data_IF_959978209595
#
_entry.id   IF_959978209595
#
_cell.length_a   1.000
_cell.length_b   1.000
_cell.length_c   1.000
_cell.angle_alpha   90.00
_cell.angle_beta   90.00
_cell.angle_gamma   90.00
#
_symmetry.space_group_name_H-M   'P 1'
#
loop_
_entity.id
_entity.type
_entity.pdbx_description
1 polymer ?
#
# COMPACT_ATOMS: atom_id res chain seq x y z
N UNK A 1 0.97 -4.29 -18.57
CA UNK A 1 -0.50 -5.01 -19.02
C UNK A 1 -1.22 -4.12 -18.98
N UNK A 2 -2.31 -4.39 -19.80
CA UNK A 2 -3.60 -3.60 -20.39
C UNK A 2 -4.57 -3.47 -18.88
N UNK A 3 -5.37 -2.74 -19.20
CA UNK A 3 -6.57 -2.83 -17.82
C UNK A 3 -7.15 -3.73 -18.13
N UNK A 4 -7.73 -4.53 -19.45
CA UNK A 4 -8.28 -5.65 -19.49
C UNK A 4 -7.90 -6.73 -18.63
N UNK A 5 -6.36 -6.86 -19.10
CA UNK A 5 -5.52 -8.16 -18.48
C UNK A 5 -5.54 -7.97 -16.88
N UNK A 6 -4.99 -6.79 -16.45
CA UNK A 6 -4.84 -6.34 -15.16
C UNK A 6 -6.80 -6.71 -14.22
N UNK A 7 -7.58 -6.64 -14.85
CA UNK A 7 -9.24 -6.79 -14.63
C UNK A 7 -9.02 -8.28 -14.57
N UNK A 8 -8.70 -9.25 -15.46
CA UNK A 8 -8.58 -10.55 -15.39
C UNK A 8 -7.66 -10.92 -14.41
N UNK A 9 -6.56 -10.77 -13.50
CA UNK A 9 -5.91 -11.04 -13.04
C UNK A 9 -6.56 -10.85 -11.15
N UNK A 10 -6.77 -9.39 -11.51
CA UNK A 10 -7.79 -9.33 -9.89
C UNK A 10 -8.87 -9.67 -9.58
N UNK A 11 -9.71 -10.51 -10.46
CA UNK A 11 -10.90 -11.43 -10.35
C UNK A 11 -10.33 -12.81 -10.04
N UNK A 12 -9.77 -13.53 -11.27
CA UNK A 12 -9.29 -14.75 -11.21
C UNK A 12 -7.87 -15.67 -10.36
N UNK A 13 -7.20 -14.53 -9.82
CA UNK A 13 -5.89 -14.61 -9.40
C UNK A 13 -6.04 -14.14 -7.99
N UNK A 14 -6.27 -12.96 -7.71
CA UNK A 14 -6.37 -12.39 -6.28
C UNK A 14 -8.00 -12.31 -5.97
N UNK A 15 -9.09 -12.61 -6.07
CA UNK A 15 -10.31 -12.78 -5.74
C UNK A 15 -11.27 -11.68 -5.67
N UNK A 16 -10.98 -10.38 -6.50
CA UNK A 16 -11.59 -9.50 -5.81
C UNK A 16 -12.74 -9.53 -6.37
N UNK A 17 -13.53 -9.14 -6.39
CA UNK A 17 -15.73 -9.16 -6.35
C UNK A 17 -15.63 -8.10 -8.08
N UNK A 18 -16.63 -7.97 -8.50
CA UNK A 18 -17.07 -7.51 -9.59
C UNK A 18 -17.62 -5.70 -8.89
N UNK A 19 -18.07 -6.31 -7.55
CA UNK A 19 -17.85 -4.62 -6.46
C UNK A 19 -16.66 -3.60 -6.26
N UNK A 20 -15.61 -4.79 -6.33
CA UNK A 20 -14.26 -4.38 -5.90
C UNK A 20 -13.66 -3.50 -7.34
N UNK A 21 -13.92 -4.12 -8.38
CA UNK A 21 -13.66 -3.69 -9.60
C UNK A 21 -13.86 -2.33 -9.97
N UNK A 22 -15.21 -2.16 -9.64
CA UNK A 22 -16.65 -0.98 -10.28
C UNK A 22 -15.65 0.02 -9.11
N UNK A 23 -15.76 -0.18 -7.80
CA UNK A 23 -14.88 0.76 -6.77
C UNK A 23 -13.70 1.05 -7.31
N UNK A 24 -12.60 0.17 -8.14
CA UNK A 24 -11.49 0.45 -9.09
C UNK A 24 -11.48 1.57 -9.53
N UNK A 25 -12.64 1.15 -10.58
CA UNK A 25 -12.63 2.58 -11.44
C UNK A 25 -12.91 3.53 -11.32
N UNK A 26 -13.88 4.12 -9.93
CA UNK A 26 -14.15 5.10 -10.01
C UNK A 26 -13.29 5.67 -9.32
N UNK A 27 -11.76 4.64 -8.25
CA UNK A 27 -10.81 5.14 -7.91
C UNK A 27 -10.11 5.82 -8.53
N UNK A 28 -9.74 4.76 -9.87
CA UNK A 28 -8.81 5.59 -11.28
C UNK A 28 -9.17 6.69 -11.57
N UNK A 29 -10.39 6.49 -11.92
CA UNK A 29 -10.84 8.39 -12.52
C UNK A 29 -10.69 9.20 -11.54
N UNK A 30 -10.90 9.47 -10.47
CA UNK A 30 -10.45 10.27 -9.37
C UNK A 30 -9.54 10.64 -9.37
N UNK A 31 -8.42 9.30 -9.36
CA UNK A 31 -7.14 10.30 -9.15
C UNK A 31 -6.78 10.80 -10.50
N UNK A 32 -6.95 10.79 -12.01
CA UNK A 32 -6.83 11.28 -12.94
C UNK A 32 -7.36 12.39 -12.95
N UNK A 33 -8.67 12.42 -12.71
CA UNK A 33 -9.35 13.77 -12.62
C UNK A 33 -8.57 14.72 -11.69
N UNK A 34 -8.46 14.30 -10.26
CA UNK A 34 -7.41 15.28 -9.75
C UNK A 34 -6.20 15.56 -9.71
N UNK A 35 -5.57 14.60 -10.35
CA UNK A 35 -4.14 14.92 -10.67
C UNK A 35 -3.84 15.96 -11.96
N UNK A 36 -4.86 16.35 -12.42
CA UNK A 36 -5.26 17.70 -13.62
C UNK A 36 -4.87 18.74 -12.60
N UNK A 37 -5.76 18.73 -11.41
CA UNK A 37 -4.97 20.16 -10.59
C UNK A 37 -3.80 19.82 -9.56
N UNK A 38 -3.46 18.48 -8.63
CA UNK A 38 -2.60 18.56 -7.78
C UNK A 38 -2.07 17.35 -8.29
N UNK A 39 -0.61 17.38 -8.04
CA UNK A 39 -0.02 15.78 -8.55
C UNK A 39 -0.10 14.50 -7.07
N UNK A 40 -1.14 13.95 -7.64
CA UNK A 40 -1.22 12.75 -6.55
C UNK A 40 -0.48 11.69 -6.92
N UNK A 41 0.02 11.39 -8.15
CA UNK A 41 1.01 10.07 -9.18
C UNK A 41 1.58 11.08 -10.01
N UNK A 42 2.96 10.52 -10.44
CA UNK A 42 3.34 11.41 -11.84
C UNK A 42 2.87 11.15 -12.80
N UNK A 43 2.91 11.97 -13.58
CA UNK A 43 2.12 12.25 -14.90
C UNK A 43 2.25 11.17 -16.38
N UNK A 44 3.58 10.48 -16.01
CA UNK A 44 3.75 9.53 -16.76
C UNK A 44 3.10 8.05 -16.46
N UNK A 45 2.38 8.30 -15.47
CA UNK A 45 2.24 6.64 -14.89
C UNK A 45 0.81 7.02 -15.05
N UNK A 46 -0.16 7.90 -15.18
CA UNK A 46 -1.57 7.63 -15.80
C UNK A 46 -1.68 6.87 -16.63
N UNK A 47 -1.47 6.98 -17.60
CA UNK A 47 -1.53 6.02 -18.86
C UNK A 47 -1.70 4.61 -18.22
N UNK A 48 -0.93 4.12 -17.19
CA UNK A 48 -0.71 2.23 -16.96
C UNK A 48 -0.90 2.30 -15.69
N UNK A 49 -2.23 3.59 -15.34
CA UNK A 49 -2.55 3.00 -13.49
C UNK A 49 -3.12 2.09 -13.51
N UNK A 50 -3.49 1.05 -14.24
CA UNK A 50 -4.34 -0.24 -14.21
C UNK A 50 -3.03 -1.11 -13.08
N UNK A 51 -1.83 -1.08 -14.02
CA UNK A 51 -0.81 -2.37 -13.69
C UNK A 51 -0.04 -1.53 -12.81
N UNK A 52 0.52 0.01 -12.73
CA UNK A 52 1.95 0.33 -12.06
C UNK A 52 1.25 0.47 -10.87
N UNK A 53 -0.05 1.15 -10.70
CA UNK A 53 -0.96 1.77 -9.12
C UNK A 53 -1.37 0.70 -8.88
N UNK A 54 -3.17 -0.02 -9.39
CA UNK A 54 -3.74 -0.41 -9.21
C UNK A 54 -3.58 -2.49 -8.73
N UNK A 55 -2.46 -3.01 -9.82
CA UNK A 55 -2.00 -4.06 -9.87
C UNK A 55 -0.72 -4.50 -8.79
N UNK A 56 -0.09 -3.76 -9.04
CA UNK A 56 1.22 -3.12 -7.76
C UNK A 56 0.82 -3.25 -6.18
N UNK A 57 -0.51 -2.95 -6.16
CA UNK A 57 -0.90 -2.63 -4.73
C UNK A 57 -1.59 -3.52 -4.16
N UNK A 58 -2.34 -4.25 -5.25
CA UNK A 58 -3.73 -5.63 -5.03
C UNK A 58 -2.98 -6.89 -4.94
N UNK A 59 -0.86 -6.72 -5.37
CA UNK A 59 -0.82 -8.08 -5.20
C UNK A 59 -0.04 -7.86 -3.87
N UNK A 60 -0.43 -7.29 -2.81
CA UNK A 60 0.10 -7.26 -1.41
C UNK A 60 -1.06 -8.10 -0.46
N UNK A 61 -2.20 -8.19 -0.90
CA UNK A 61 -3.34 -9.33 -0.04
C UNK A 61 -2.97 -10.37 0.33
N UNK A 62 -1.87 -10.93 -0.96
CA UNK A 62 -1.51 -12.33 -0.37
C UNK A 62 -0.21 -12.27 1.10
N UNK A 63 -0.21 -11.09 1.25
CA UNK A 63 0.85 -11.49 2.08
C UNK A 63 0.41 -10.42 3.66
N UNK A 64 -1.05 -10.47 3.56
CA UNK A 64 -1.86 -9.95 4.85
C UNK A 64 -2.93 -10.77 4.53
N UNK A 65 -3.16 -11.31 6.34
CA UNK A 65 -4.18 -12.19 6.85
C UNK A 65 -5.57 -11.03 7.46
N UNK A 66 -6.30 -10.52 6.42
CA UNK A 66 -7.72 -10.11 7.03
C UNK A 66 -8.25 -10.19 7.91
N UNK A 67 -7.87 -10.73 9.25
CA UNK A 67 -9.01 -11.23 10.06
C UNK A 67 -9.33 -10.05 11.24
N UNK A 68 -10.21 -10.68 12.05
CA UNK A 68 -11.15 -9.59 13.19
C UNK A 68 -9.59 -9.29 14.05
N UNK A 69 -9.67 -8.06 14.28
CA UNK A 69 -9.05 -6.63 15.16
C UNK A 69 -7.40 -7.06 15.01
N UNK A 70 -7.79 -7.35 13.77
CA UNK A 70 -6.31 -6.84 13.10
C UNK A 70 -6.32 -5.89 12.15
N UNK A 71 -4.95 -4.89 11.94
CA UNK A 71 -4.86 -3.78 10.91
C UNK A 71 -3.73 -4.07 10.03
N UNK A 72 -3.66 -3.32 9.12
CA UNK A 72 -3.24 -2.65 8.12
C UNK A 72 -2.71 -1.10 8.03
N UNK A 73 -1.76 -0.77 8.25
CA UNK A 73 -0.92 0.78 8.11
C UNK A 73 -0.33 1.13 6.71
N UNK A 74 -0.96 1.52 5.99
CA UNK A 74 -0.20 2.54 4.88
C UNK A 74 0.56 3.88 4.99
N UNK A 75 1.82 3.70 5.27
CA UNK A 75 2.90 4.45 5.48
C UNK A 75 2.99 5.71 4.50
N UNK A 76 2.47 7.05 4.34
CA UNK A 76 2.97 7.91 2.97
C UNK A 76 1.64 7.60 1.52
N UNK A 77 0.81 7.49 2.23
CA UNK A 77 -0.32 6.61 1.08
C UNK A 77 -0.53 6.93 -0.11
N UNK A 78 -0.12 8.51 -0.01
CA UNK A 78 -0.31 9.21 -1.12
C UNK A 78 -1.73 9.14 -1.82
N UNK A 79 -1.55 9.40 -3.32
CA UNK A 79 -2.73 8.71 -3.86
C UNK A 79 -3.93 7.58 -3.54
N UNK A 80 -3.26 6.90 -2.06
CA UNK A 80 -4.06 6.05 -1.62
C UNK A 80 -3.42 4.37 -2.41
N UNK A 81 -2.56 4.63 -2.39
CA UNK A 81 -1.87 3.11 -3.16
C UNK A 81 -0.58 3.30 -2.31
N UNK A 82 -0.65 1.84 -1.86
CA UNK A 82 -1.51 0.75 -1.55
C UNK A 82 -2.91 0.58 -1.22
N UNK A 83 -3.03 1.45 0.27
CA UNK A 83 -3.91 1.39 1.30
C UNK A 83 -5.57 1.24 0.65
N UNK A 84 -5.82 2.21 -0.18
CA UNK A 84 -7.45 2.41 -0.51
C UNK A 84 -7.70 0.74 -1.52
N UNK A 85 -6.61 0.44 -2.19
CA UNK A 85 -7.00 -0.99 -3.04
C UNK A 85 -7.25 -1.82 -1.76
N UNK A 86 -6.24 -1.88 -0.85
CA UNK A 86 -6.20 -3.22 0.19
C UNK A 86 -8.21 -3.11 0.69
N UNK A 87 -8.49 -1.73 1.17
CA UNK A 87 -9.82 -1.01 1.66
C UNK A 87 -10.86 -1.38 1.02
N UNK A 88 -10.47 -1.30 -0.69
CA UNK A 88 -11.29 -1.85 -1.64
C UNK A 88 -11.85 -3.71 -1.73
N UNK A 89 -10.84 -4.12 -1.40
CA UNK A 89 -10.85 -5.47 -1.29
C UNK A 89 -11.24 -6.04 0.21
N UNK A 90 -10.99 -5.49 0.91
CA UNK A 90 -11.14 -5.75 2.38
C UNK A 90 -12.59 -5.90 2.93
N UNK A 91 -13.38 -7.36 2.83
CA UNK A 91 -14.31 -7.31 3.64
C UNK A 91 -15.23 -7.24 5.19
N UNK A 92 -14.29 -7.47 5.59
CA UNK A 92 -14.09 -7.86 6.99
C UNK A 92 -14.08 -6.27 7.86
N UNK A 93 -15.37 -6.46 8.39
CA UNK A 93 -15.98 -5.24 9.62
C UNK A 93 -14.68 -4.87 10.83
N UNK A 94 -14.33 -5.66 10.86
CA UNK A 94 -13.65 -5.67 12.14
C UNK A 94 -11.86 -5.59 11.61
N UNK A 95 -11.17 -5.54 10.54
CA UNK A 95 -10.22 -5.51 9.83
C UNK A 95 -9.74 -3.93 10.23
N UNK A 96 -9.12 -3.12 10.04
CA UNK A 96 -8.74 -1.41 10.42
C UNK A 96 -7.43 -1.37 8.71
N UNK A 97 -8.43 -0.78 8.30
CA UNK A 97 -7.12 0.05 7.26
C UNK A 97 -6.99 1.40 7.29
N UNK A 98 -5.49 1.75 7.96
CA UNK A 98 -5.48 3.19 7.76
C UNK A 98 -4.31 3.87 7.05
N UNK A 99 -4.55 4.78 6.89
CA UNK A 99 -3.99 5.68 5.72
C UNK A 99 -3.10 7.02 6.42
N UNK A 100 -1.97 6.73 6.08
CA UNK A 100 -1.13 7.93 7.14
C UNK A 100 -0.37 8.60 5.87
N UNK A 101 -0.98 10.26 5.75
CA UNK A 101 -0.54 11.34 5.13
C UNK A 101 -0.58 12.86 5.46
N UNK A 102 0.75 13.22 5.13
CA UNK A 102 1.43 13.99 5.81
C UNK A 102 0.53 15.44 4.86
N UNK A 103 -0.11 15.14 3.30
CA UNK A 103 -0.83 16.43 2.56
C UNK A 103 -1.58 16.36 2.94
N UNK A 104 -2.12 17.38 3.21
CA UNK A 104 -3.57 18.29 3.62
C UNK A 104 -4.30 18.14 2.81
N UNK A 105 -4.08 18.11 0.87
CA UNK A 105 -4.22 18.02 0.06
C UNK A 105 -4.79 16.87 -0.49
N UNK A 106 -4.12 16.10 -0.03
CA UNK A 106 -3.96 14.32 -0.14
C UNK A 106 -5.00 13.69 0.60
N UNK A 107 -4.88 14.12 1.93
CA UNK A 107 -5.98 13.19 2.85
C UNK A 107 -7.56 13.75 2.77
N UNK A 108 -7.57 15.21 2.28
CA UNK A 108 -9.15 15.92 1.84
C UNK A 108 -9.43 15.29 0.21
N UNK A 109 -8.52 14.74 -0.17
CA UNK A 109 -9.02 13.54 -1.50
C UNK A 109 -9.19 12.42 -1.06
N UNK A 110 -8.26 11.95 -0.39
CA UNK A 110 -8.76 10.46 0.39
C UNK A 110 -9.92 10.18 1.04
N UNK A 111 -10.30 11.13 2.41
CA UNK A 111 -11.67 11.41 2.34
C UNK A 111 -13.12 11.59 2.10
N UNK A 112 -13.11 12.37 0.96
CA UNK A 112 -14.25 12.51 -0.02
C UNK A 112 -14.40 11.23 -1.11
N UNK A 113 -13.02 10.40 -1.23
CA UNK A 113 -12.69 8.92 -2.53
C UNK A 113 -13.04 7.93 -1.12
N UNK A 114 -12.93 8.01 -0.06
CA UNK A 114 -13.63 6.83 0.72
C UNK A 114 -15.37 7.13 0.81
N UNK A 115 -15.56 8.11 1.39
CA UNK A 115 -17.15 8.57 1.55
C UNK A 115 -17.64 8.00 -0.35
N UNK A 116 -17.42 8.39 -1.33
CA UNK A 116 -18.14 7.95 -2.32
C UNK A 116 -17.90 7.29 -2.62
N UNK A 117 -16.73 5.81 -2.59
CA UNK A 117 -16.73 4.51 -2.45
C UNK A 117 -17.58 3.68 -1.30
N UNK A 118 -17.91 4.49 -0.42
CA UNK A 118 -18.52 3.44 0.68
C UNK A 118 -17.47 2.53 1.27
N UNK A 119 -16.47 2.70 1.15
CA UNK A 119 -14.99 2.18 1.91
C UNK A 119 -14.89 2.55 3.92
N UNK A 120 -14.75 2.03 4.21
CA UNK A 120 -13.77 1.87 5.73
C UNK A 120 -12.19 2.32 5.48
N UNK A 121 -12.08 3.40 5.81
CA UNK A 121 -10.44 3.69 5.65
C UNK A 121 -10.19 4.47 7.06
N UNK A 122 -9.30 4.62 7.73
CA UNK A 122 -8.74 6.08 9.02
C UNK A 122 -7.96 6.58 7.94
N UNK A 123 -8.22 7.74 8.20
CA UNK A 123 -7.20 8.62 7.77
C UNK A 123 -6.55 9.67 8.80
N UNK A 124 -5.04 9.54 9.28
CA UNK A 124 -4.46 10.16 9.73
C UNK A 124 -3.42 11.48 8.99
N UNK A 125 -3.99 12.53 9.10
CA UNK A 125 -3.47 13.53 8.99
C UNK A 125 -1.86 14.09 9.17
N UNK A 126 -1.03 14.63 8.80
CA UNK A 126 0.51 14.73 9.59
C UNK A 126 1.26 14.00 9.00
N UNK A 127 2.67 13.74 9.51
CA UNK A 127 3.64 12.93 9.53
C UNK A 127 3.11 11.28 10.39
N UNK A 128 3.58 10.09 9.83
CA UNK A 128 3.18 9.37 10.50
C UNK A 128 4.13 8.78 11.70
N UNK A 129 5.54 9.64 12.01
CA UNK A 129 6.25 10.03 13.34
C UNK A 129 5.44 10.43 14.31
N UNK A 130 4.46 11.28 13.88
CA UNK A 130 3.93 11.73 15.22
C UNK A 130 2.84 10.95 15.72
N UNK A 131 2.50 9.51 14.95
CA UNK A 131 1.51 9.18 15.41
C UNK A 131 1.60 7.57 16.10
N UNK A 132 1.00 7.22 17.05
CA UNK A 132 1.43 5.98 17.62
C UNK A 132 0.72 4.97 17.00
N UNK A 133 1.80 3.59 16.31
CA UNK A 133 1.03 3.09 14.98
C UNK A 133 0.93 1.60 15.52
N UNK A 134 -0.06 0.75 15.90
CA UNK A 134 -0.17 -0.32 16.59
C UNK A 134 -0.60 -1.84 15.56
N UNK A 135 -0.51 -1.22 14.44
CA UNK A 135 -0.64 -1.93 13.12
C UNK A 135 -0.05 -3.29 13.21
N UNK A 136 -0.79 -4.77 13.11
CA UNK A 136 0.07 -6.08 12.81
C UNK A 136 1.04 -5.81 11.04
N UNK A 137 0.43 -5.54 10.34
CA UNK A 137 0.81 -5.10 8.78
C UNK A 137 1.31 -3.35 8.74
N UNK A 138 2.31 -3.15 8.09
CA UNK A 138 2.93 -1.71 7.56
C UNK A 138 3.42 -2.41 5.90
N UNK A 139 2.17 -1.67 5.44
CA UNK A 139 2.44 -1.36 3.89
C UNK A 139 3.45 0.13 3.66
N UNK A 140 4.23 0.27 2.39
CA UNK A 140 4.21 1.29 1.75
C UNK A 140 5.20 1.11 0.57
N UNK A 141 5.10 2.09 -0.46
CA UNK A 141 5.72 1.86 -1.64
C UNK A 141 6.50 3.25 -2.09
N UNK A 142 8.05 2.58 -2.39
CA UNK A 142 8.89 2.95 -2.98
C UNK A 142 9.43 4.72 -2.14
N UNK A 143 9.43 5.02 -1.11
CA UNK A 143 9.88 6.56 -0.59
C UNK A 143 11.03 6.75 0.06
N UNK A 144 11.19 5.15 0.89
CA UNK A 144 12.50 5.47 1.14
C UNK A 144 13.71 4.25 0.51
N UNK A 145 14.97 4.38 1.34
CA UNK A 145 15.20 3.32 1.88
C UNK A 145 15.36 2.26 2.88
N UNK A 146 15.50 1.07 2.25
CA UNK A 146 14.80 -0.51 2.96
C UNK A 146 14.98 0.06 4.60
N UNK A 147 16.44 0.03 4.74
CA UNK A 147 16.87 0.31 5.97
C UNK A 147 16.15 1.26 7.00
N UNK A 148 16.05 2.53 6.20
CA UNK A 148 15.15 3.54 6.56
C UNK A 148 14.06 3.15 6.93
N UNK A 149 13.36 2.55 6.77
CA UNK A 149 11.73 1.81 6.79
C UNK A 149 11.65 0.67 7.89
N UNK A 150 12.89 0.14 7.89
CA UNK A 150 13.27 -1.17 8.99
C UNK A 150 13.26 -0.33 10.25
N UNK A 151 14.14 0.64 10.41
CA UNK A 151 14.49 1.35 11.44
C UNK A 151 13.26 2.36 12.11
N UNK A 152 12.48 3.19 11.24
CA UNK A 152 11.24 3.64 11.64
C UNK A 152 10.16 2.99 12.00
N UNK A 153 9.76 1.88 11.35
CA UNK A 153 9.06 0.89 11.78
C UNK A 153 9.33 0.55 13.11
N UNK A 154 10.64 0.32 13.92
CA UNK A 154 11.21 -0.37 15.22
C UNK A 154 11.07 0.89 16.21
N UNK A 155 11.22 2.23 15.52
CA UNK A 155 10.82 3.07 16.49
C UNK A 155 9.46 3.42 17.11
N UNK A 156 8.46 3.43 15.77
CA UNK A 156 7.23 4.37 15.80
C UNK A 156 5.97 3.06 16.19
N UNK A 157 6.49 2.18 15.59
CA UNK A 157 5.47 0.61 16.16
C UNK A 157 5.78 -0.34 17.60
N UNK A 158 5.05 -0.21 18.22
CA UNK A 158 5.69 -0.69 20.15
C UNK A 158 5.18 -2.32 19.84
N UNK A 159 4.35 -2.82 18.65
CA UNK A 159 4.10 -4.27 18.49
C UNK A 159 4.72 -4.93 17.47
N UNK A 160 4.77 -6.27 17.37
CA UNK A 160 5.58 -7.21 16.63
C UNK A 160 4.94 -7.01 15.55
N UNK A 161 5.36 -6.87 14.13
CA UNK A 161 4.41 -6.57 13.08
C UNK A 161 4.99 -6.90 11.89
N UNK A 162 4.47 -6.66 10.75
CA UNK A 162 4.77 -7.15 9.20
C UNK A 162 5.04 -6.21 8.30
N UNK A 163 6.14 -5.35 7.94
CA UNK A 163 6.53 -4.73 6.87
C UNK A 163 6.87 -5.28 5.92
N UNK A 164 5.67 -4.68 4.77
CA UNK A 164 5.91 -5.08 3.09
C UNK A 164 5.69 -3.86 2.40
N UNK A 165 7.02 -3.45 2.05
CA UNK A 165 7.36 -3.01 0.87
C UNK A 165 7.86 -3.36 -0.42
N UNK A 166 7.19 -2.02 -1.44
CA UNK A 166 6.99 -2.63 -2.75
C UNK A 166 8.05 -1.86 -2.88
N UNK A 167 9.08 -2.19 -3.69
CA UNK A 167 10.46 -2.01 -4.34
C UNK A 167 10.76 -1.98 -5.76
N UNK A 168 11.56 -1.13 -6.46
CA UNK A 168 12.41 -1.42 -7.79
C UNK A 168 13.57 -1.86 -8.05
N UNK A 169 13.96 -2.06 -8.91
CA UNK A 169 15.70 -2.64 -8.85
C UNK A 169 16.66 -2.56 -7.88
N UNK A 170 16.21 -1.72 -7.00
CA UNK A 170 17.45 -1.72 -6.17
C UNK A 170 16.94 -2.84 -4.95
N UNK A 171 16.01 -3.37 -4.83
CA UNK A 171 15.62 -3.89 -3.70
C UNK A 171 16.73 -4.95 -2.95
N UNK A 172 17.24 -5.28 -4.17
CA UNK A 172 18.62 -6.93 -3.75
C UNK A 172 19.80 -5.83 -3.61
N UNK A 173 19.80 -5.02 -3.75
CA UNK A 173 21.38 -3.97 -3.37
C UNK A 173 21.03 -3.42 -1.99
N UNK A 174 19.79 -2.98 -1.96
CA UNK A 174 19.55 -2.40 -0.17
C UNK A 174 19.32 -3.36 0.71
N UNK A 175 19.12 -4.78 0.14
CA UNK A 175 18.75 -5.95 1.14
C UNK A 175 20.58 -6.48 1.58
N UNK A 176 21.21 -6.63 0.61
CA UNK A 176 22.61 -6.90 0.60
C UNK A 176 23.35 -5.74 1.74
N UNK A 177 22.97 -4.64 2.06
CA UNK A 177 23.73 -3.60 2.63
C UNK A 177 23.04 -3.24 3.78
N UNK A 178 22.27 -4.54 4.20
CA UNK A 178 21.83 -4.25 5.63
C UNK A 178 22.47 -4.72 6.78
N UNK A 179 21.97 -3.74 8.07
CA UNK A 179 23.12 -3.97 8.85
C UNK A 179 22.48 -5.49 9.41
N UNK A 180 23.47 -6.15 9.66
CA UNK A 180 22.88 -7.51 10.43
C UNK A 180 22.69 -6.99 12.08
N UNK A 181 23.03 -6.36 12.50
CA UNK A 181 23.04 -5.84 14.17
C UNK A 181 20.96 -5.85 13.97
N UNK A 182 19.99 -6.04 13.44
CA UNK A 182 18.97 -6.13 13.57
C UNK A 182 18.37 -7.33 13.50
N UNK A 183 17.48 -8.02 14.74
CA UNK A 183 17.15 -9.26 14.41
C UNK A 183 15.58 -9.24 13.36
N UNK A 184 15.64 -9.36 12.47
CA UNK A 184 14.46 -9.94 11.91
C UNK A 184 14.92 -10.53 10.22
N UNK A 185 13.53 -11.58 10.19
CA UNK A 185 13.83 -12.32 9.60
C UNK A 185 13.19 -11.65 7.71
N UNK A 186 13.60 -11.71 6.62
CA UNK A 186 13.23 -11.43 5.69
C UNK A 186 12.56 -12.28 4.49
N UNK A 187 11.68 -12.21 3.16
CA UNK A 187 11.54 -12.49 2.47
C UNK A 187 11.60 -11.86 0.86
N UNK A 188 11.98 -12.06 0.23
CA UNK A 188 12.28 -11.27 -1.38
C UNK A 188 11.08 -12.17 -2.65
N UNK A 189 9.69 -11.64 -2.11
CA UNK A 189 8.72 -11.95 -3.50
C UNK A 189 9.24 -11.21 -4.53
N UNK A 190 8.34 -12.12 -5.89
CA UNK A 190 8.75 -11.31 -7.68
C UNK A 190 7.40 -10.88 -7.25
N UNK A 191 7.29 -9.41 -7.80
CA UNK A 191 6.34 -9.30 -8.26
C UNK A 191 5.74 -9.44 -9.60
N UNK A 192 4.27 -9.28 -9.16
CA UNK A 192 3.60 -9.46 -10.70
C UNK A 192 3.51 -8.61 -11.98
N UNK A 193 3.94 -7.39 -11.46
CA UNK A 193 4.05 -6.08 -12.26
C UNK A 193 5.55 -5.78 -13.20
N UNK A 194 6.32 -6.25 -12.93
CA UNK A 194 7.35 -6.35 -13.49
C UNK A 194 8.57 -7.17 -13.00
N UNK A 195 9.25 -7.47 -13.64
CA UNK A 195 10.36 -8.45 -12.79
C UNK A 195 11.85 -7.89 -12.49
N UNK A 196 11.69 -6.50 -12.60
CA UNK A 196 12.78 -5.74 -12.01
C UNK A 196 12.04 -5.27 -10.81
N UNK A 197 10.58 -5.67 -10.38
CA UNK A 197 10.39 -4.92 -8.81
C UNK A 197 10.00 -6.07 -8.36
N UNK A 198 10.06 -6.29 -6.92
CA UNK A 198 10.54 -6.81 -5.79
C UNK A 198 9.15 -6.33 -4.87
N UNK A 199 8.94 -7.87 -3.99
CA UNK A 199 8.13 -7.16 -2.09
C UNK A 199 8.98 -7.71 -1.44
N UNK A 200 9.25 -6.61 -0.40
CA UNK A 200 10.12 -7.21 0.64
C UNK A 200 9.80 -7.50 1.75
N UNK A 201 9.20 -8.29 1.88
CA UNK A 201 8.80 -8.69 3.64
C UNK A 201 9.58 -8.76 4.60
N UNK A 202 9.20 -7.80 5.42
CA UNK A 202 10.27 -7.91 6.87
C UNK A 202 9.67 -8.15 8.52
N UNK A 203 9.50 -9.03 9.12
CA UNK A 203 9.03 -10.14 10.36
C UNK A 203 9.98 -8.99 11.03
N UNK A 204 9.08 -7.66 11.85
CA UNK A 204 10.05 -6.91 12.94
C UNK A 204 9.72 -7.13 14.18
N UNK A 205 10.25 -8.04 14.66
CA UNK A 205 10.44 -8.77 16.82
C UNK A 205 10.55 -7.43 17.45
N UNK A 206 10.28 -7.78 18.32
CA UNK A 206 10.33 -6.52 19.49
C UNK A 206 10.87 -6.89 20.27
#
# INVERSE_FOLDING_TARGET
MTEKEVKSVLINKLNFSQDSLYKIDIFCQEVIEYNKKFNLIAKSTIKDIWDRHVLDSAQLIKFINFKDYSSVSDLGTGAGFPGIVLAIFNKNKKFHVKLYEKSKVKTKFLAKLCEKLNIKAEIFENDYRSHNIDSEYIVSRAFKKLEEHIRISREIIKVRHKLIILKGKSAEEEIKKLNKTFNYSYSLEKSITSPDSKIVIVDVEK
#
